data_IF_200634199318
#
_entry.id   IF_200634199318
#
_cell.length_a   1.000
_cell.length_b   1.000
_cell.length_c   1.000
_cell.angle_alpha   90.00
_cell.angle_beta   90.00
_cell.angle_gamma   90.00
#
_symmetry.space_group_name_H-M   'P 1'
#
loop_
_entity.id
_entity.type
_entity.pdbx_description
1 polymer ?
#
# COMPACT_ATOMS: atom_id res chain seq x y z
N UNK A 1 -54.29 86.99 -14.32
CA UNK A 1 -53.26 86.56 -13.78
C UNK A 1 -53.61 84.62 -13.53
N UNK A 2 -52.55 83.89 -14.31
CA UNK A 2 -53.12 82.21 -15.10
C UNK A 2 -51.94 81.68 -14.97
N UNK A 3 -52.85 80.63 -13.53
CA UNK A 3 -52.46 79.19 -13.00
C UNK A 3 -51.94 78.56 -13.74
N UNK A 4 -51.16 78.09 -14.73
CA UNK A 4 -50.37 77.03 -15.02
C UNK A 4 -50.46 75.55 -14.80
N UNK A 5 -50.72 74.65 -14.64
CA UNK A 5 -51.12 72.58 -14.05
C UNK A 5 -50.11 72.45 -14.82
N UNK A 6 -49.14 71.86 -14.27
CA UNK A 6 -48.43 70.91 -15.01
C UNK A 6 -49.14 69.16 -14.71
N UNK A 7 -49.17 68.28 -15.83
CA UNK A 7 -49.47 67.33 -15.56
C UNK A 7 -48.43 66.47 -16.28
N UNK A 8 -48.37 65.72 -14.75
CA UNK A 8 -47.23 64.34 -14.28
C UNK A 8 -47.63 62.86 -14.71
N UNK A 9 -47.59 62.90 -15.83
CA UNK A 9 -47.60 61.20 -16.52
C UNK A 9 -46.84 60.35 -15.22
N UNK A 10 -47.66 59.56 -15.24
CA UNK A 10 -47.37 57.83 -14.29
C UNK A 10 -46.71 57.02 -15.46
N UNK A 11 -45.56 56.38 -14.81
CA UNK A 11 -45.21 55.61 -15.59
C UNK A 11 -45.34 54.11 -15.51
N UNK A 12 -45.88 53.25 -16.58
CA UNK A 12 -46.04 51.85 -16.93
C UNK A 12 -45.57 51.05 -16.02
N UNK A 13 -45.78 49.71 -15.28
CA UNK A 13 -45.87 48.68 -14.50
C UNK A 13 -44.58 47.93 -14.99
N UNK A 14 -43.73 47.94 -14.24
CA UNK A 14 -42.13 47.37 -14.61
C UNK A 14 -43.03 45.27 -14.46
N UNK A 15 -42.76 45.10 -15.81
CA UNK A 15 -42.64 43.33 -16.11
C UNK A 15 -41.93 42.60 -15.13
N UNK A 16 -41.96 41.91 -14.43
CA UNK A 16 -41.59 40.72 -13.67
C UNK A 16 -41.10 40.03 -14.60
N UNK A 17 -39.93 39.61 -14.84
CA UNK A 17 -38.72 38.62 -15.40
C UNK A 17 -38.43 38.39 -14.64
N UNK A 18 -38.88 36.38 -14.53
CA UNK A 18 -39.08 35.43 -13.86
C UNK A 18 -37.43 35.02 -14.27
N UNK A 19 -36.69 35.20 -13.32
CA UNK A 19 -35.64 34.07 -12.93
C UNK A 19 -35.65 32.56 -12.36
N UNK A 20 -35.54 32.05 -13.56
CA UNK A 20 -35.47 30.54 -13.32
C UNK A 20 -33.85 30.57 -13.05
N UNK A 21 -33.80 29.95 -11.65
CA UNK A 21 -32.89 29.35 -10.53
C UNK A 21 -32.56 27.98 -11.04
N UNK A 22 -31.81 27.63 -12.25
CA UNK A 22 -31.06 26.84 -12.20
C UNK A 22 -29.98 25.92 -11.27
N UNK A 23 -30.80 25.11 -10.82
CA UNK A 23 -30.22 24.30 -9.73
C UNK A 23 -28.79 23.72 -10.40
N UNK A 24 -28.08 24.14 -10.53
CA UNK A 24 -26.31 23.53 -10.80
C UNK A 24 -26.53 22.24 -9.60
N UNK A 25 -26.74 21.21 -9.92
CA UNK A 25 -26.35 20.01 -9.38
C UNK A 25 -24.57 20.28 -9.48
N UNK A 26 -23.82 20.27 -8.55
CA UNK A 26 -22.23 19.86 -8.62
C UNK A 26 -22.05 18.75 -7.88
N UNK A 27 -22.41 17.18 -8.86
CA UNK A 27 -21.90 16.40 -8.91
C UNK A 27 -20.07 16.26 -8.21
N UNK A 28 -20.08 16.70 -7.10
CA UNK A 28 -18.66 16.21 -6.64
C UNK A 28 -17.98 15.07 -6.53
N UNK A 29 -17.23 14.55 -7.75
CA UNK A 29 -16.86 13.29 -7.76
C UNK A 29 -15.67 13.39 -6.68
N UNK A 30 -16.00 12.71 -5.64
CA UNK A 30 -15.34 12.13 -4.66
C UNK A 30 -14.28 11.29 -5.07
N UNK A 31 -13.07 11.79 -5.80
CA UNK A 31 -12.11 10.91 -6.06
C UNK A 31 -11.87 10.47 -4.51
N UNK A 32 -11.87 8.66 -4.68
CA UNK A 32 -10.83 8.35 -3.57
C UNK A 32 -9.80 8.68 -3.14
N UNK A 33 -9.33 9.32 -2.24
CA UNK A 33 -7.67 9.86 -2.20
C UNK A 33 -7.13 8.37 -1.76
N UNK A 34 -6.63 8.56 -2.98
CA UNK A 34 -5.45 6.99 -2.93
C UNK A 34 -4.38 7.28 -1.94
N UNK A 35 -4.13 6.62 -1.11
CA UNK A 35 -3.29 6.23 -0.10
C UNK A 35 -1.97 5.86 -0.74
N UNK A 36 -1.00 6.66 -0.70
CA UNK A 36 0.77 5.72 -1.50
C UNK A 36 1.05 5.02 -1.09
N UNK A 37 1.74 4.11 -1.80
CA UNK A 37 2.03 2.80 -2.03
C UNK A 37 3.08 3.18 -0.54
N UNK A 38 3.12 2.50 0.08
CA UNK A 38 5.16 2.52 1.14
C UNK A 38 5.79 1.68 0.53
N UNK A 39 6.95 2.33 0.55
CA UNK A 39 8.04 1.51 0.28
C UNK A 39 8.35 0.54 1.30
N UNK A 40 8.31 -0.88 1.18
CA UNK A 40 9.12 -1.69 2.35
C UNK A 40 10.20 -2.09 2.33
N UNK A 41 11.62 -2.30 3.09
CA UNK A 41 12.82 -2.72 2.75
C UNK A 41 12.78 -4.32 2.92
N UNK A 42 12.48 -5.01 2.46
CA UNK A 42 11.75 -6.99 3.09
C UNK A 42 12.95 -7.47 3.25
N UNK A 43 14.43 -6.87 2.80
CA UNK A 43 15.75 -7.74 3.67
C UNK A 43 16.30 -7.06 5.06
N UNK A 44 15.53 -6.17 5.32
CA UNK A 44 15.99 -5.45 6.83
C UNK A 44 14.80 -6.06 7.95
N UNK A 45 15.48 -6.62 9.32
CA UNK A 45 14.89 -7.03 10.02
C UNK A 45 15.55 -5.82 11.30
N UNK A 46 14.81 -5.84 12.18
CA UNK A 46 14.98 -5.82 13.77
C UNK A 46 14.32 -6.67 14.73
N UNK A 47 15.26 -6.91 15.77
CA UNK A 47 15.25 -8.08 16.68
C UNK A 47 15.98 -7.99 18.11
N UNK A 48 15.61 -8.16 19.27
CA UNK A 48 15.98 -8.52 20.28
C UNK A 48 17.50 -8.36 20.26
N UNK A 49 18.50 -8.21 21.28
CA UNK A 49 19.58 -8.59 21.27
C UNK A 49 19.80 -9.07 22.74
N UNK A 50 19.89 -10.44 22.64
CA UNK A 50 20.09 -11.22 23.88
C UNK A 50 20.98 -10.98 24.91
N UNK A 51 22.51 -10.12 24.33
CA UNK A 51 23.51 -9.77 25.59
C UNK A 51 24.91 -9.34 24.57
N UNK A 52 25.75 -8.94 25.00
CA UNK A 52 26.67 -8.42 24.21
C UNK A 52 27.78 -9.78 23.63
N UNK A 53 27.51 -11.07 24.02
CA UNK A 53 28.62 -11.69 23.21
C UNK A 53 28.68 -12.12 21.70
N UNK A 54 29.37 -12.65 21.24
CA UNK A 54 29.26 -12.90 19.75
C UNK A 54 28.08 -14.40 19.50
N UNK A 55 27.96 -14.91 20.39
CA UNK A 55 26.98 -16.20 20.59
C UNK A 55 25.68 -15.62 20.14
N UNK A 56 25.62 -14.74 21.45
CA UNK A 56 24.18 -14.15 21.45
C UNK A 56 24.19 -13.27 20.33
N UNK A 57 24.72 -12.51 19.52
CA UNK A 57 24.79 -11.34 17.95
C UNK A 57 24.55 -12.58 16.84
N UNK A 58 25.56 -14.02 17.04
CA UNK A 58 24.82 -14.56 16.12
C UNK A 58 23.44 -15.51 16.05
N UNK A 59 22.97 -15.88 16.84
CA UNK A 59 21.80 -16.07 17.56
C UNK A 59 20.59 -15.14 16.57
N UNK A 60 21.19 -13.59 17.49
CA UNK A 60 20.33 -12.76 16.52
C UNK A 60 19.84 -12.07 15.44
N UNK A 61 21.57 -12.79 14.83
CA UNK A 61 21.22 -12.64 13.22
C UNK A 61 20.48 -13.86 12.33
N UNK A 62 20.36 -14.92 13.05
CA UNK A 62 19.51 -15.93 12.81
C UNK A 62 18.14 -16.03 12.66
N UNK A 63 18.03 -15.27 13.79
CA UNK A 63 16.56 -14.47 13.61
C UNK A 63 15.84 -13.63 13.32
N UNK A 64 17.10 -12.58 12.80
CA UNK A 64 16.47 -11.21 12.19
C UNK A 64 16.73 -12.08 10.43
N UNK A 65 17.32 -13.20 10.24
CA UNK A 65 17.42 -13.56 8.77
C UNK A 65 15.77 -14.24 8.24
N UNK A 66 15.42 -14.96 10.01
CA UNK A 66 14.00 -15.61 9.43
C UNK A 66 12.89 -14.46 9.58
N UNK A 67 12.69 -13.38 10.05
CA UNK A 67 12.02 -12.31 10.10
C UNK A 67 12.04 -11.84 8.96
N UNK A 68 13.47 -11.79 8.25
CA UNK A 68 13.63 -10.75 7.05
C UNK A 68 13.07 -11.56 5.52
N UNK A 69 13.15 -13.28 5.94
CA UNK A 69 12.26 -14.36 5.24
C UNK A 69 11.15 -13.93 4.94
N UNK A 70 10.39 -14.29 6.29
CA UNK A 70 9.07 -13.91 6.85
C UNK A 70 8.55 -12.19 5.77
N UNK A 71 9.36 -11.16 5.81
CA UNK A 71 8.99 -9.91 5.20
C UNK A 71 8.76 -10.01 3.94
N UNK A 72 10.06 -10.85 3.51
CA UNK A 72 9.90 -10.68 2.06
C UNK A 72 9.43 -11.55 1.22
N UNK A 73 8.85 -12.55 1.80
CA UNK A 73 8.01 -13.95 1.35
C UNK A 73 6.44 -13.57 1.60
N UNK A 74 6.44 -12.85 2.52
CA UNK A 74 4.92 -12.47 3.35
C UNK A 74 4.03 -13.78 3.62
N UNK A 75 4.78 -14.94 3.87
CA UNK A 75 4.49 -16.29 4.24
C UNK A 75 4.96 -16.13 6.06
N UNK A 76 4.02 -16.45 6.98
CA UNK A 76 4.64 -16.59 8.17
C UNK A 76 5.13 -17.84 8.40
N UNK A 77 5.09 -19.26 7.76
CA UNK A 77 5.86 -20.62 7.71
C UNK A 77 6.88 -20.25 7.27
N UNK A 78 7.83 -18.89 6.32
CA UNK A 78 8.97 -18.62 5.82
C UNK A 78 9.96 -19.57 7.03
N UNK A 79 9.70 -18.64 8.41
CA UNK A 79 10.65 -18.82 9.35
C UNK A 79 11.31 -20.30 9.38
N UNK A 80 9.99 -21.32 9.37
CA UNK A 80 10.82 -22.72 9.52
C UNK A 80 10.75 -23.79 8.15
N UNK A 81 10.93 -22.86 7.17
CA UNK A 81 11.07 -23.36 5.48
C UNK A 81 12.79 -24.13 5.93
N UNK A 82 12.64 -25.53 5.85
CA UNK A 82 14.16 -26.19 5.66
C UNK A 82 15.65 -25.32 5.30
N UNK A 83 15.41 -24.55 4.12
CA UNK A 83 16.60 -23.98 3.77
C UNK A 83 16.92 -22.28 4.36
N UNK A 84 15.40 -22.03 4.87
CA UNK A 84 15.48 -20.48 5.86
C UNK A 84 16.35 -21.12 7.47
N UNK A 85 15.73 -22.39 7.90
CA UNK A 85 16.26 -22.53 8.81
C UNK A 85 17.83 -23.26 9.14
N UNK A 86 18.12 -23.58 7.94
CA UNK A 86 19.69 -23.81 7.78
C UNK A 86 20.80 -22.77 7.10
N UNK A 87 19.83 -21.42 6.79
CA UNK A 87 20.77 -20.21 6.33
C UNK A 87 20.60 -19.54 7.59
N UNK A 88 19.78 -19.62 8.52
CA UNK A 88 19.45 -18.66 9.87
C UNK A 88 20.95 -19.71 10.94
N UNK A 89 21.33 -20.93 10.63
CA UNK A 89 22.04 -21.72 11.95
C UNK A 89 23.88 -20.46 11.52
N UNK A 90 23.80 -19.94 9.88
CA UNK A 90 24.96 -19.65 9.81
C UNK A 90 24.58 -18.63 8.64
N UNK A 91 24.30 -16.93 9.36
CA UNK A 91 23.50 -16.04 8.72
C UNK A 91 24.31 -15.28 8.27
N UNK A 92 26.13 -15.51 8.62
CA UNK A 92 27.09 -14.32 8.32
C UNK A 92 26.91 -14.17 6.58
N UNK A 93 27.48 -15.27 6.22
CA UNK A 93 27.59 -14.82 4.10
C UNK A 93 25.78 -14.41 3.83
N UNK A 94 24.60 -13.83 4.78
CA UNK A 94 23.99 -13.14 4.31
C UNK A 94 23.78 -11.63 4.71
N UNK A 95 24.47 -11.27 5.74
CA UNK A 95 24.20 -10.61 6.44
C UNK A 95 25.07 -9.27 5.79
N UNK A 96 24.83 -8.24 5.11
CA UNK A 96 25.62 -6.76 4.85
C UNK A 96 26.02 -5.61 5.67
N UNK A 97 25.11 -5.37 6.50
CA UNK A 97 24.95 -4.61 7.31
C UNK A 97 24.20 -4.47 8.61
N UNK A 98 24.59 -4.16 9.78
CA UNK A 98 24.04 -4.10 11.15
C UNK A 98 24.46 -2.84 11.70
N UNK A 99 23.01 -2.45 13.14
CA UNK A 99 23.36 -1.40 13.89
C UNK A 99 23.00 -2.35 15.44
N UNK A 100 23.37 -1.65 16.64
CA UNK A 100 22.57 -1.81 17.40
C UNK A 100 22.01 -0.58 17.92
N UNK A 101 20.62 -0.45 18.66
CA UNK A 101 20.12 0.67 18.85
C UNK A 101 20.48 0.47 20.58
N UNK A 102 19.86 1.39 21.12
CA UNK A 102 20.14 2.35 22.76
C UNK A 102 19.17 1.24 23.70
N UNK A 103 18.30 0.36 23.04
CA UNK A 103 16.64 -0.49 23.19
C UNK A 103 17.61 -1.49 23.43
N UNK A 104 18.72 -1.92 22.90
CA UNK A 104 19.28 -3.36 22.80
C UNK A 104 18.43 -4.18 21.60
N UNK A 105 18.11 -3.24 20.71
CA UNK A 105 17.40 -3.91 19.23
C UNK A 105 18.96 -3.71 18.28
N UNK A 106 18.94 -5.11 17.46
CA UNK A 106 19.57 -5.44 16.24
C UNK A 106 19.24 -5.53 15.12
N UNK A 107 19.40 -4.07 14.58
CA UNK A 107 18.70 -3.47 13.26
C UNK A 107 19.92 -4.37 12.20
N UNK A 108 19.54 -5.64 11.20
CA UNK A 108 20.11 -5.86 10.10
C UNK A 108 19.49 -6.15 8.78
N UNK A 109 20.86 -5.29 7.81
CA UNK A 109 20.31 -5.65 6.53
C UNK A 109 20.82 -6.31 5.78
N UNK A 110 20.08 -7.66 5.13
CA UNK A 110 20.33 -8.33 4.00
C UNK A 110 20.57 -7.98 2.70
N UNK A 111 21.81 -9.15 2.44
CA UNK A 111 22.22 -8.73 1.21
C UNK A 111 20.94 -9.53 0.50
N UNK A 112 20.40 -8.42 -0.61
CA UNK A 112 19.34 -8.66 -1.46
C UNK A 112 19.42 -9.41 -2.39
N UNK A 113 20.58 -10.09 -3.03
CA UNK A 113 20.81 -11.09 -4.30
C UNK A 113 20.98 -12.50 -2.96
N UNK A 114 21.78 -12.41 -2.27
CA UNK A 114 21.68 -13.87 -1.28
C UNK A 114 20.14 -13.71 -0.44
N UNK A 115 19.46 -13.11 -0.27
CA UNK A 115 18.03 -13.77 0.05
C UNK A 115 16.87 -13.99 -0.90
N UNK A 116 17.00 -13.14 -1.97
CA UNK A 116 16.36 -13.90 -3.23
C UNK A 116 16.81 -15.07 -3.79
N UNK A 117 18.00 -16.15 -3.70
CA UNK A 117 18.40 -16.96 -4.16
C UNK A 117 18.19 -17.99 -2.82
N UNK A 118 17.87 -17.54 -1.81
CA UNK A 118 17.22 -17.84 -0.37
C UNK A 118 16.31 -18.38 -0.42
N UNK A 119 15.46 -17.19 -1.03
CA UNK A 119 13.95 -17.97 -1.05
C UNK A 119 13.18 -18.30 -2.08
N UNK A 120 14.31 -18.26 -3.33
CA UNK A 120 13.91 -19.27 -4.54
C UNK A 120 14.54 -20.73 -4.28
N UNK A 121 15.77 -21.50 -3.16
CA UNK A 121 15.68 -22.37 -3.18
C UNK A 121 15.10 -23.23 -1.79
N UNK A 122 14.01 -22.11 -1.05
CA UNK A 122 13.00 -22.32 -0.22
C UNK A 122 11.82 -22.84 -0.95
N UNK A 123 11.56 -22.41 -2.45
CA UNK A 123 10.32 -22.40 -3.36
C UNK A 123 9.85 -21.41 -2.56
N UNK A 124 9.20 -20.14 -2.01
CA UNK A 124 8.97 -18.79 -1.18
C UNK A 124 8.63 -18.10 -2.08
N UNK A 125 7.86 -17.65 -2.13
CA UNK A 125 6.95 -16.62 -2.69
C UNK A 125 7.72 -14.95 -2.62
N UNK A 126 8.20 -14.49 -3.66
CA UNK A 126 8.75 -12.75 -3.23
C UNK A 126 7.36 -12.07 -3.70
N UNK A 127 7.94 -11.41 -2.01
CA UNK A 127 6.53 -9.86 -2.08
C UNK A 127 7.20 -8.51 -2.22
N UNK A 128 6.78 -7.94 -3.31
CA UNK A 128 7.61 -6.73 -3.73
C UNK A 128 7.78 -5.98 -2.64
N UNK A 129 8.35 -5.28 -2.85
CA UNK A 129 8.22 -3.91 -2.00
C UNK A 129 7.60 -2.62 -2.14
N UNK A 130 6.56 -2.49 -2.91
CA UNK A 130 5.39 -1.63 -3.16
C UNK A 130 4.17 -2.70 -2.58
N UNK A 131 3.77 -2.11 -1.76
CA UNK A 131 2.70 -2.62 -0.64
C UNK A 131 0.89 -1.82 -0.52
N UNK A 132 0.20 -2.34 -0.47
CA UNK A 132 -0.63 -1.12 0.11
C UNK A 132 -0.84 -1.01 1.84
N UNK A 133 -1.04 0.07 1.50
CA UNK A 133 -0.94 0.89 3.38
C UNK A 133 -2.62 0.37 3.91
N UNK A 134 -2.49 -0.67 4.92
CA UNK A 134 -3.55 -0.91 5.59
C UNK A 134 -4.18 -0.01 6.80
N UNK A 135 -5.23 0.76 6.64
CA UNK A 135 -6.05 1.64 7.20
C UNK A 135 -6.53 0.49 8.70
N UNK A 136 -5.83 0.84 10.26
CA UNK A 136 -6.02 0.34 10.89
C UNK A 136 -6.96 0.95 11.77
N UNK A 137 -8.62 0.20 12.51
CA UNK A 137 -9.52 0.77 12.77
C UNK A 137 -9.48 -0.14 14.55
N UNK A 138 -8.62 0.42 15.28
CA UNK A 138 -8.98 -0.76 16.49
C UNK A 138 -9.88 -0.08 17.53
N UNK A 139 -10.70 -0.53 17.85
CA UNK A 139 -11.25 0.30 19.06
C UNK A 139 -11.00 -1.13 20.05
N UNK A 140 -10.34 -0.92 21.59
CA UNK A 140 -9.79 -0.78 22.68
C UNK A 140 -10.37 -0.81 23.80
N UNK A 141 -10.88 -1.12 25.21
CA UNK A 141 -11.45 -0.25 26.26
C UNK A 141 -10.44 0.86 26.81
N UNK A 142 -9.12 0.88 26.34
CA UNK A 142 -8.19 1.77 26.68
C UNK A 142 -8.46 2.70 26.00
N UNK A 143 -9.44 3.16 25.29
CA UNK A 143 -9.12 4.27 24.59
C UNK A 143 -10.73 4.04 24.89
N UNK A 144 -11.23 5.68 25.61
CA UNK A 144 -12.85 6.02 25.56
C UNK A 144 -13.45 4.68 26.17
N UNK A 145 -13.45 3.72 26.70
CA UNK A 145 -14.08 2.62 26.83
C UNK A 145 -14.64 1.70 25.71
N UNK A 146 -13.56 1.70 24.46
CA UNK A 146 -13.90 0.97 23.18
C UNK A 146 -14.90 1.79 22.60
N UNK A 147 -15.02 3.27 23.00
CA UNK A 147 -16.51 3.85 22.46
C UNK A 147 -15.93 4.54 20.67
N UNK A 148 -14.57 4.65 20.40
CA UNK A 148 -14.30 5.58 19.54
C UNK A 148 -12.70 4.70 18.94
N UNK A 149 -12.16 5.05 17.74
CA UNK A 149 -11.30 4.19 17.13
C UNK A 149 -9.71 4.39 17.91
N UNK A 150 -8.75 3.74 18.00
CA UNK A 150 -7.30 4.70 18.09
C UNK A 150 -6.66 4.66 16.76
N UNK A 151 -6.41 5.93 17.51
CA UNK A 151 -5.87 6.98 16.11
C UNK A 151 -4.40 7.23 16.44
N UNK A 152 -3.84 8.33 15.10
CA UNK A 152 -2.48 8.40 15.20
C UNK A 152 -1.60 9.44 16.27
N UNK A 153 -2.60 9.66 17.26
CA UNK A 153 -2.21 10.68 18.90
C UNK A 153 -2.07 9.56 20.04
N UNK A 154 -3.03 8.42 20.19
CA UNK A 154 -3.04 7.76 21.17
C UNK A 154 -1.66 6.97 21.49
N UNK A 155 -1.68 7.08 22.59
CA UNK A 155 -0.28 5.99 23.26
C UNK A 155 -0.81 5.06 24.06
N UNK A 156 -1.15 3.78 23.46
CA UNK A 156 -1.77 2.73 24.21
C UNK A 156 -0.97 1.76 23.42
N UNK A 157 -0.97 0.45 24.21
CA UNK A 157 -0.13 -0.82 24.15
C UNK A 157 -0.74 -1.26 22.83
N UNK A 158 -1.92 -1.30 22.83
CA UNK A 158 -2.64 -1.88 21.55
C UNK A 158 -2.23 -1.59 19.91
N UNK A 159 -1.90 -0.33 20.66
CA UNK A 159 -1.22 0.17 18.82
C UNK A 159 0.06 -0.06 18.84
N UNK A 160 1.04 0.18 19.94
CA UNK A 160 2.32 -0.69 19.61
C UNK A 160 2.21 -2.31 19.32
N UNK A 161 1.49 -2.77 20.11
CA UNK A 161 1.42 -4.32 19.24
C UNK A 161 1.02 -4.40 17.44
N UNK A 162 0.11 -3.67 17.54
CA UNK A 162 -0.15 -3.67 16.00
C UNK A 162 0.93 -3.23 14.81
N UNK A 163 1.44 -1.77 15.68
CA UNK A 163 2.55 -1.25 14.92
C UNK A 163 3.97 -2.76 15.17
N UNK A 164 4.01 -3.05 15.94
CA UNK A 164 5.12 -4.21 15.84
C UNK A 164 4.83 -5.60 15.11
N UNK A 165 2.98 -6.10 15.29
CA UNK A 165 3.12 -6.71 14.41
C UNK A 165 3.14 -6.72 12.76
N UNK A 166 2.74 -5.45 12.31
CA UNK A 166 2.32 -5.33 11.15
C UNK A 166 4.31 -5.28 10.56
N UNK A 167 5.20 -4.52 11.53
CA UNK A 167 6.38 -4.26 11.39
C UNK A 167 7.46 -5.92 10.92
N UNK A 168 6.72 -7.15 11.51
CA UNK A 168 7.77 -8.60 11.77
C UNK A 168 6.88 -8.69 10.14
N UNK A 169 5.78 -8.45 9.50
CA UNK A 169 5.24 -8.61 8.51
C UNK A 169 5.55 -8.27 7.44
N UNK A 170 5.63 -6.80 7.91
CA UNK A 170 6.05 -6.32 6.45
C UNK A 170 5.44 -5.38 5.88
N UNK A 171 4.15 -5.07 6.97
CA UNK A 171 2.51 -4.59 6.23
C UNK A 171 2.76 -3.38 7.07
N UNK A 172 2.83 -1.99 6.09
CA UNK A 172 2.57 -0.64 6.22
C UNK A 172 1.23 -0.72 6.40
N UNK A 173 1.25 0.39 7.50
CA UNK A 173 -0.12 0.45 8.50
C UNK A 173 -0.11 2.38 8.40
N UNK A 174 -1.26 2.40 8.92
CA UNK A 174 -1.99 3.78 8.78
C UNK A 174 -3.17 3.96 9.69
N UNK A 175 -3.07 4.71 10.85
CA UNK A 175 -3.80 5.40 11.61
C UNK A 175 -4.86 6.29 11.40
N UNK A 176 -6.05 6.02 11.54
CA UNK A 176 -7.17 7.12 11.54
C UNK A 176 -6.62 8.69 12.17
N UNK A 177 -6.68 9.64 11.91
CA UNK A 177 -6.51 10.95 12.50
C UNK A 177 -7.68 11.37 13.23
N UNK A 178 -8.75 11.20 13.01
CA UNK A 178 -10.18 11.82 13.27
C UNK A 178 -10.69 10.28 13.95
N UNK A 179 -11.48 11.05 15.43
CA UNK A 179 -12.07 10.19 15.99
C UNK A 179 -12.87 9.34 15.01
N UNK A 180 -13.44 7.47 14.95
CA UNK A 180 -14.35 7.10 13.95
C UNK A 180 -15.32 6.43 15.67
N UNK A 181 -16.84 6.63 15.15
CA UNK A 181 -17.27 5.75 16.00
C UNK A 181 -17.32 4.23 15.40
N UNK A 182 -17.73 3.45 15.92
CA UNK A 182 -18.22 1.91 15.11
C UNK A 182 -19.02 1.80 13.90
N UNK A 183 -20.18 2.84 14.09
CA UNK A 183 -20.79 2.59 12.77
C UNK A 183 -19.97 3.23 11.77
N UNK A 184 -18.74 4.46 11.60
CA UNK A 184 -18.08 4.84 10.43
C UNK A 184 -16.62 4.23 10.44
N UNK A 185 -16.50 3.81 11.26
CA UNK A 185 -15.67 3.03 10.96
C UNK A 185 -16.14 1.77 10.03
N UNK A 186 -16.94 0.88 9.94
CA UNK A 186 -17.47 0.09 9.22
C UNK A 186 -17.62 0.96 7.84
N UNK A 187 -18.42 2.20 7.93
CA UNK A 187 -18.57 2.56 6.21
C UNK A 187 -17.31 2.69 5.90
N UNK A 188 -16.60 3.31 6.44
CA UNK A 188 -15.21 3.41 6.44
C UNK A 188 -14.46 2.79 5.61
N UNK A 189 -14.06 1.36 6.37
CA UNK A 189 -14.11 0.11 5.85
C UNK A 189 -13.87 -0.50 4.06
N UNK A 190 -15.44 -0.35 3.86
CA UNK A 190 -15.95 -0.61 2.62
C UNK A 190 -15.56 0.30 1.55
N UNK A 191 -14.57 1.34 1.88
CA UNK A 191 -14.23 2.46 0.83
C UNK A 191 -12.63 2.42 0.85
N UNK A 192 -12.30 1.59 2.13
CA UNK A 192 -10.57 1.96 2.06
C UNK A 192 -10.26 1.04 1.38
N UNK A 193 -8.85 1.10 0.39
CA UNK A 193 -7.84 -0.11 -0.81
C UNK A 193 -7.51 -1.30 0.41
N UNK A 194 -7.37 -0.88 1.36
CA UNK A 194 -7.25 -1.84 2.63
C UNK A 194 -7.54 -1.54 3.78
N UNK A 195 -8.09 -2.14 4.18
CA UNK A 195 -8.95 -1.80 6.00
C UNK A 195 -8.41 -3.00 6.85
N UNK A 196 -8.04 -2.94 8.02
CA UNK A 196 -8.62 -3.73 9.13
C UNK A 196 -9.38 -2.85 10.32
N UNK A 197 -10.20 -3.66 10.69
CA UNK A 197 -10.49 -3.11 11.63
C UNK A 197 -11.22 -4.16 12.72
N UNK A 198 -10.71 -3.61 13.89
CA UNK A 198 -10.49 -5.22 15.09
C UNK A 198 -11.57 -4.03 16.41
N UNK A 199 -12.64 -5.39 16.77
CA UNK A 199 -13.77 -4.47 18.13
C UNK A 199 -13.53 -5.65 18.95
N UNK A 200 -12.51 -5.00 20.34
CA UNK A 200 -12.06 -5.16 21.05
C UNK A 200 -13.46 -5.87 22.13
N UNK A 201 -13.55 -6.72 22.87
CA UNK A 201 -14.61 -6.90 24.05
C UNK A 201 -13.73 -6.50 25.86
N UNK A 202 -12.68 -7.62 25.88
CA UNK A 202 -12.28 -7.88 27.12
C UNK A 202 -10.51 -7.10 27.15
N UNK A 203 -10.00 -6.67 26.09
CA UNK A 203 -8.82 -6.54 25.24
C UNK A 203 -7.60 -7.35 24.96
N UNK A 204 -7.80 -9.02 24.92
CA UNK A 204 -7.19 -10.17 25.42
C UNK A 204 -7.70 -10.61 23.83
N UNK A 205 -8.92 -10.48 23.53
CA UNK A 205 -9.38 -11.13 21.84
C UNK A 205 -10.55 -9.67 21.05
N UNK A 206 -10.10 -10.12 20.17
CA UNK A 206 -11.23 -9.34 19.15
C UNK A 206 -11.71 -9.90 18.21
N UNK A 207 -12.43 -9.18 17.47
CA UNK A 207 -13.27 -9.57 16.37
C UNK A 207 -12.64 -8.57 15.37
N UNK A 208 -11.79 -9.28 14.34
CA UNK A 208 -11.31 -8.56 13.41
C UNK A 208 -12.37 -8.98 11.82
N UNK A 209 -12.13 -7.78 10.84
CA UNK A 209 -12.54 -7.75 9.88
C UNK A 209 -11.44 -7.33 8.87
N UNK A 210 -10.90 -8.10 7.76
CA UNK A 210 -9.82 -6.92 7.14
C UNK A 210 -10.22 -7.05 5.39
N UNK A 211 -10.57 -5.96 5.40
CA UNK A 211 -11.36 -5.95 3.50
C UNK A 211 -9.94 -5.58 2.29
N UNK A 212 -9.78 -6.02 1.38
CA UNK A 212 -8.78 -5.44 0.67
C UNK A 212 -9.68 -6.16 -0.75
N UNK A 213 -9.43 -5.16 -1.95
CA UNK A 213 -10.08 -5.16 -3.05
C UNK A 213 -11.30 -5.78 -3.28
N UNK A 214 -12.53 -5.67 -2.54
CA UNK A 214 -13.77 -6.10 -2.64
C UNK A 214 -13.73 -7.77 -1.73
N UNK A 215 -12.82 -8.15 -1.66
CA UNK A 215 -12.52 -9.39 -0.22
C UNK A 215 -13.02 -8.84 1.28
N UNK A 216 -13.69 -9.70 1.80
CA UNK A 216 -13.33 -9.40 3.37
C UNK A 216 -12.85 -10.38 4.24
N UNK A 217 -12.22 -11.20 4.73
CA UNK A 217 -11.81 -12.01 5.59
C UNK A 217 -11.91 -11.70 7.18
N UNK A 218 -12.46 -12.47 7.92
CA UNK A 218 -13.16 -11.97 9.40
C UNK A 218 -12.25 -13.25 10.68
N UNK A 219 -11.56 -12.72 11.25
CA UNK A 219 -10.35 -13.05 12.30
C UNK A 219 -10.78 -13.14 14.06
N UNK A 220 -10.66 -14.20 14.15
CA UNK A 220 -10.89 -13.93 15.86
C UNK A 220 -9.47 -14.63 16.72
N UNK A 221 -9.08 -13.27 17.13
CA UNK A 221 -8.17 -13.63 18.36
C UNK A 221 -7.39 -12.16 18.36
N UNK A 222 -6.04 -12.37 18.71
CA UNK A 222 -5.04 -11.34 19.01
C UNK A 222 -5.01 -11.15 18.26
N UNK A 223 -4.06 -9.72 18.39
CA UNK A 223 -3.75 -8.46 17.26
C UNK A 223 -2.50 -9.25 16.09
N UNK A 224 -2.01 -10.09 16.92
CA UNK A 224 -0.57 -10.57 15.90
C UNK A 224 -1.09 -11.72 14.89
N UNK A 225 -2.73 -12.21 15.04
CA UNK A 225 -3.34 -13.50 14.40
C UNK A 225 -3.75 -12.61 13.64
N UNK A 226 -4.42 -11.25 13.75
CA UNK A 226 -4.73 -10.11 12.40
C UNK A 226 -4.09 -9.91 11.56
N UNK A 227 -3.20 -9.12 12.82
CA UNK A 227 -1.72 -8.88 11.24
C UNK A 227 -1.33 -9.99 10.32
N UNK A 228 -1.30 -11.19 10.91
CA UNK A 228 -0.77 -11.97 10.33
C UNK A 228 -1.61 -12.64 9.09
N UNK A 229 -2.56 -12.83 9.45
CA UNK A 229 -3.96 -12.91 8.30
C UNK A 229 -4.10 -12.24 7.48
N UNK A 230 -4.12 -10.45 7.61
CA UNK A 230 -4.09 -9.58 6.21
C UNK A 230 -3.21 -9.84 5.66
N UNK A 231 -1.35 -9.86 6.01
CA UNK A 231 -0.26 -10.21 5.76
C UNK A 231 -0.55 -11.20 4.53
N UNK A 232 -0.88 -12.01 5.02
CA UNK A 232 -1.34 -13.85 4.40
C UNK A 232 -2.42 -13.12 3.19
N UNK A 233 -3.33 -12.74 3.65
CA UNK A 233 -3.89 -12.68 2.35
C UNK A 233 -3.75 -11.28 1.11
N UNK A 234 -2.96 -10.68 1.75
CA UNK A 234 -1.67 -9.43 0.46
C UNK A 234 -0.91 -10.19 -0.35
N UNK A 235 -0.05 -10.88 0.75
CA UNK A 235 1.10 -11.67 -0.19
C UNK A 235 0.37 -12.94 -1.17
N UNK A 236 -0.64 -13.50 -0.76
CA UNK A 236 -1.74 -14.17 -1.53
C UNK A 236 -1.79 -13.67 -2.90
N UNK A 237 -2.11 -11.83 -2.50
CA UNK A 237 -2.61 -11.23 -4.12
C UNK A 237 -1.31 -10.69 -4.70
N UNK A 238 -0.45 -10.01 -4.47
CA UNK A 238 0.87 -9.66 -4.90
C UNK A 238 2.17 -10.11 -4.78
N UNK A 239 2.45 -11.43 -3.81
CA UNK A 239 3.97 -12.17 -4.28
C UNK A 239 3.67 -12.85 -5.53
N UNK A 240 4.20 -12.86 -6.33
CA UNK A 240 4.46 -14.11 -7.55
C UNK A 240 5.60 -15.26 -6.73
N UNK A 241 5.29 -16.12 -7.23
CA UNK A 241 5.87 -17.85 -7.03
C UNK A 241 7.77 -17.32 -7.51
N UNK A 242 8.72 -17.32 -6.58
CA UNK A 242 10.03 -17.40 -6.69
C UNK A 242 10.73 -18.13 -7.87
N UNK A 243 9.81 -18.78 -8.77
CA UNK A 243 10.26 -19.60 -10.08
C UNK A 243 9.31 -18.94 -11.10
N UNK A 244 9.20 -17.71 -10.31
CA UNK A 244 8.03 -17.23 -12.14
C UNK A 244 9.23 -16.63 -12.81
N UNK A 245 9.06 -17.06 -14.21
CA UNK A 245 9.95 -16.57 -15.01
C UNK A 245 9.70 -14.96 -15.22
N UNK A 246 10.77 -14.36 -15.81
CA UNK A 246 10.58 -13.44 -16.25
C UNK A 246 9.88 -12.95 -17.77
N UNK A 247 8.67 -12.12 -17.58
CA UNK A 247 8.22 -12.35 -18.82
C UNK A 247 7.98 -10.51 -19.56
N UNK A 248 8.12 -10.19 -20.93
CA UNK A 248 8.02 -9.09 -21.29
C UNK A 248 6.63 -8.81 -21.53
N UNK A 249 6.22 -7.62 -20.79
CA UNK A 249 5.01 -6.79 -20.91
C UNK A 249 5.03 -5.97 -21.26
N UNK A 250 4.37 -5.47 -22.80
CA UNK A 250 4.31 -4.38 -23.23
C UNK A 250 3.62 -3.43 -22.63
N UNK A 251 3.80 -2.61 -22.69
CA UNK A 251 3.19 -0.81 -22.29
C UNK A 251 2.87 0.09 -23.21
N UNK A 252 1.77 0.45 -23.43
CA UNK A 252 2.16 1.77 -23.99
C UNK A 252 0.93 2.92 -23.20
N UNK A 253 2.12 4.41 -22.46
CA UNK A 253 2.03 5.24 -21.26
C UNK A 253 1.72 6.75 -22.24
N UNK A 254 0.27 7.09 -22.00
CA UNK A 254 -0.05 8.28 -22.49
C UNK A 254 0.22 9.69 -21.36
N UNK A 255 0.30 10.69 -21.77
CA UNK A 255 0.39 11.92 -20.85
C UNK A 255 2.03 12.14 -20.77
N UNK A 256 2.77 11.72 -21.32
CA UNK A 256 3.97 11.97 -21.44
C UNK A 256 4.65 13.25 -22.43
N UNK A 257 4.58 14.32 -21.89
CA UNK A 257 4.03 15.22 -22.74
C UNK A 257 5.91 16.21 -23.28
N UNK A 258 6.71 16.14 -22.43
CA UNK A 258 8.03 16.35 -22.52
C UNK A 258 9.21 15.53 -22.47
N UNK A 259 10.30 15.69 -22.25
CA UNK A 259 11.92 14.92 -21.93
C UNK A 259 11.36 15.16 -20.20
N UNK A 260 11.04 15.57 -19.25
CA UNK A 260 10.97 15.51 -17.82
C UNK A 260 10.03 14.66 -17.23
N UNK A 261 8.46 14.40 -18.10
CA UNK A 261 7.39 13.07 -17.66
C UNK A 261 8.33 12.01 -18.02
N UNK A 262 9.14 11.92 -19.32
CA UNK A 262 9.74 10.97 -19.51
C UNK A 262 10.93 10.04 -18.26
N UNK A 263 11.75 10.97 -18.11
CA UNK A 263 12.37 10.92 -17.59
C UNK A 263 11.95 9.78 -16.03
N UNK A 264 10.61 11.19 -15.08
CA UNK A 264 10.52 10.55 -13.95
C UNK A 264 9.70 9.17 -14.45
N UNK A 265 8.89 9.12 -15.43
CA UNK A 265 8.06 8.09 -15.75
C UNK A 265 9.26 6.49 -15.90
N UNK A 266 10.18 6.79 -16.40
CA UNK A 266 11.46 5.79 -16.50
C UNK A 266 12.01 5.38 -14.89
N UNK A 267 12.40 6.39 -14.62
CA UNK A 267 12.76 6.17 -12.80
C UNK A 267 12.07 5.61 -11.97
N UNK A 268 10.59 6.03 -12.16
CA UNK A 268 9.84 4.93 -11.69
C UNK A 268 9.26 3.61 -12.27
N UNK A 269 9.38 3.76 -13.29
CA UNK A 269 9.27 2.41 -13.83
C UNK A 269 10.59 1.56 -13.66
N UNK A 270 11.63 2.04 -13.57
CA UNK A 270 13.07 0.95 -12.87
C UNK A 270 12.93 1.11 -11.53
N UNK A 271 12.56 2.19 -10.81
CA UNK A 271 12.37 1.89 -9.30
C UNK A 271 11.58 0.45 -8.54
N UNK A 272 10.49 0.22 -9.88
CA UNK A 272 9.57 -0.93 -9.06
C UNK A 272 10.41 -2.30 -8.63
N UNK A 273 10.39 -2.77 -7.46
CA UNK A 273 11.29 -4.59 -7.35
C UNK A 273 10.35 -5.52 -8.20
N UNK A 274 9.41 -5.55 -8.81
CA UNK A 274 9.10 -6.17 -10.33
C UNK A 274 9.76 -6.13 -11.16
N UNK A 275 10.11 -5.00 -11.78
CA UNK A 275 10.42 -4.52 -12.90
C UNK A 275 12.17 -4.97 -12.88
N UNK A 276 12.54 -6.02 -14.20
CA UNK A 276 13.92 -5.91 -13.84
C UNK A 276 14.76 -5.20 -15.24
N UNK A 277 13.67 -4.91 -16.18
CA UNK A 277 14.57 -4.28 -17.01
C UNK A 277 13.16 -3.61 -17.71
N UNK A 278 14.05 -2.11 -18.51
CA UNK A 278 12.96 -1.20 -18.76
C UNK A 278 13.40 -0.57 -20.54
N UNK A 279 13.18 -1.36 -21.57
CA UNK A 279 13.10 -0.78 -22.87
C UNK A 279 12.40 -0.36 -23.51
N UNK A 280 12.83 0.90 -24.03
CA UNK A 280 12.23 2.01 -24.96
C UNK A 280 11.42 1.15 -26.47
N UNK A 281 10.55 1.14 -26.80
CA UNK A 281 10.36 0.76 -28.08
C UNK A 281 10.02 1.52 -28.84
N UNK A 282 8.89 2.62 -28.60
CA UNK A 282 8.36 3.69 -29.74
C UNK A 282 7.99 5.09 -29.01
N UNK A 283 8.56 5.70 -29.98
CA UNK A 283 7.49 7.31 -29.20
C UNK A 283 6.94 7.45 -30.08
N UNK A 284 5.50 7.95 -29.55
CA UNK A 284 4.82 8.67 -30.22
C UNK A 284 4.55 9.91 -30.36
N UNK A 285 3.69 10.50 -30.41
CA UNK A 285 2.90 11.80 -29.99
C UNK A 285 3.33 12.27 -28.25
N UNK A 286 2.78 12.09 -28.15
CA UNK A 286 2.21 11.85 -26.45
C UNK A 286 1.90 11.18 -25.61
N UNK A 287 2.85 9.83 -26.45
CA UNK A 287 2.67 8.59 -25.46
C UNK A 287 4.01 8.09 -25.94
N UNK A 288 4.51 6.61 -25.05
CA UNK A 288 5.86 6.07 -25.33
C UNK A 288 5.46 4.61 -25.11
N UNK A 289 6.08 3.86 -25.72
CA UNK A 289 5.41 2.13 -25.70
C UNK A 289 7.34 1.49 -25.30
N UNK A 290 6.41 1.02 -24.23
CA UNK A 290 7.96 0.12 -23.09
C UNK A 290 7.61 -1.39 -23.52
N UNK A 291 8.68 -2.38 -23.75
CA UNK A 291 9.02 -3.64 -23.42
C UNK A 291 9.57 -3.67 -21.66
N UNK A 292 8.95 -4.00 -21.40
CA UNK A 292 9.47 -4.46 -19.66
C UNK A 292 9.52 -5.79 -19.19
N UNK A 293 10.88 -5.91 -18.93
CA UNK A 293 11.31 -7.22 -18.53
C UNK A 293 10.52 -7.92 -17.03
N UNK A 294 9.40 -8.45 -16.79
CA UNK A 294 8.18 -8.23 -15.43
C UNK A 294 8.43 -9.78 -14.83
N UNK A 295 8.72 -9.99 -13.32
CA UNK A 295 8.89 -11.06 -12.73
C UNK A 295 7.28 -10.97 -12.05
N UNK A 296 6.90 -12.12 -12.89
CA UNK A 296 5.31 -12.08 -12.81
C UNK A 296 4.46 -11.73 -13.83
N UNK A 297 3.39 -11.56 -14.23
CA UNK A 297 2.43 -10.90 -15.33
C UNK A 297 1.42 -9.16 -15.32
N UNK A 298 1.17 -9.21 -16.47
CA UNK A 298 0.79 -7.76 -16.70
C UNK A 298 -0.29 -7.49 -15.33
N UNK A 299 -1.53 -8.59 -14.77
CA UNK A 299 -1.92 -8.30 -14.36
C UNK A 299 -1.67 -7.91 -12.90
N UNK A 300 -0.57 -8.51 -12.20
CA UNK A 300 0.26 -8.14 -11.07
C UNK A 300 0.75 -6.72 -10.96
N UNK A 301 1.45 -6.53 -12.47
CA UNK A 301 2.00 -5.34 -12.68
C UNK A 301 1.15 -3.76 -12.60
N UNK A 302 -0.35 -4.09 -13.65
CA UNK A 302 -1.59 -3.79 -13.45
C UNK A 302 -2.07 -3.19 -11.28
N UNK A 303 -1.46 -4.20 -10.77
CA UNK A 303 -2.18 -4.12 -9.36
C UNK A 303 -1.21 -3.20 -8.71
N UNK A 304 -0.20 -3.69 -8.81
CA UNK A 304 1.01 -2.58 -8.23
C UNK A 304 1.18 -1.05 -9.07
N UNK A 305 0.91 -1.01 -10.35
CA UNK A 305 0.16 0.67 -10.69
C UNK A 305 -1.08 1.28 -9.90
N UNK A 306 -1.57 0.16 -9.30
CA UNK A 306 -3.08 0.65 -8.69
C UNK A 306 -2.78 0.93 -7.28
N UNK A 307 -2.10 1.15 -6.66
CA UNK A 307 -1.48 0.94 -5.36
C UNK A 307 -0.65 2.37 -5.17
N UNK A 308 -0.63 3.20 -5.76
CA UNK A 308 0.09 4.67 -5.96
C UNK A 308 -0.56 5.52 -6.81
N UNK A 309 -1.26 4.99 -7.82
CA UNK A 309 -2.22 6.06 -8.91
C UNK A 309 -1.49 6.54 -9.82
N UNK A 310 -0.29 6.85 -9.80
CA UNK A 310 0.71 7.17 -11.11
C UNK A 310 0.41 6.97 -12.04
N UNK A 311 0.10 5.81 -12.56
CA UNK A 311 0.02 5.03 -13.57
C UNK A 311 -1.69 4.60 -13.88
N UNK A 312 -2.71 5.04 -14.35
CA UNK A 312 -3.49 4.83 -14.25
C UNK A 312 -3.76 4.31 -15.42
N UNK A 313 -4.99 3.17 -15.49
CA UNK A 313 -5.52 2.49 -16.87
C UNK A 313 -6.10 3.61 -18.02
N UNK A 314 -5.97 3.50 -19.30
CA UNK A 314 -6.45 3.98 -20.04
C UNK A 314 -7.43 3.66 -20.45
N UNK A 315 -8.81 3.98 -21.13
CA UNK A 315 -9.48 3.21 -21.62
C UNK A 315 -9.05 3.03 -22.82
N UNK A 316 -9.48 1.78 -23.15
CA UNK A 316 -9.09 0.84 -24.18
C UNK A 316 -9.86 1.32 -25.82
N UNK A 317 -8.26 2.13 -26.66
CA UNK A 317 -9.21 2.63 -27.78
C UNK A 317 -9.30 0.96 -28.50
N UNK A 318 -10.48 1.64 -28.96
CA UNK A 318 -10.43 0.42 -30.38
C UNK A 318 -9.94 0.48 -31.30
N UNK A 319 -9.65 -0.83 -31.46
CA UNK A 319 -8.63 -1.73 -32.28
C UNK A 319 -7.27 -1.45 -32.07
N UNK A 320 -7.03 -1.10 -30.35
CA UNK A 320 -6.05 -1.09 -29.65
C UNK A 320 -5.34 -2.98 -29.90
N UNK A 321 -3.65 -2.59 -30.14
CA UNK A 321 -3.18 -4.01 -30.65
C UNK A 321 -2.70 -5.09 -29.63
N UNK A 322 -3.22 -6.50 -29.91
CA UNK A 322 -3.45 -7.39 -29.06
C UNK A 322 -2.01 -7.40 -28.33
N UNK A 323 -2.46 -7.97 -26.79
CA UNK A 323 -0.82 -8.20 -25.62
C UNK A 323 -0.27 -6.30 -25.76
N UNK A 324 -1.04 -5.39 -26.10
CA UNK A 324 -0.19 -3.90 -25.50
C UNK A 324 -1.52 -3.37 -24.28
N UNK A 325 -0.87 -2.92 -23.12
CA UNK A 325 -1.47 -2.43 -21.92
C UNK A 325 -1.50 -1.13 -22.35
N UNK A 326 -2.86 -0.11 -22.01
CA UNK A 326 -3.01 1.04 -22.06
C UNK A 326 -2.68 2.36 -20.51
N UNK A 327 -1.76 3.03 -20.02
CA UNK A 327 -2.22 3.79 -19.24
C UNK A 327 -1.55 5.22 -19.48
N UNK A 328 -2.21 5.50 -18.41
CA UNK A 328 -1.91 7.40 -18.60
C UNK A 328 -0.65 7.70 -17.18
N UNK A 329 0.22 8.31 -17.26
CA UNK A 329 1.30 9.00 -16.55
C UNK A 329 0.28 10.38 -16.16
N UNK A 330 0.40 9.95 -14.50
CA UNK A 330 0.13 11.41 -13.41
C UNK A 330 1.34 12.22 -13.06
N UNK A 331 1.38 13.14 -14.37
CA UNK A 331 2.62 13.95 -13.68
C UNK A 331 2.36 14.43 -12.13
N UNK A 332 3.46 14.67 -11.28
CA UNK A 332 2.91 14.90 -10.18
C UNK A 332 2.87 16.43 -10.15
#
# INVERSE_FOLDING_TARGET
MTSTRSNVGRPPPARRSARGRAVACVLAWLLPAMAPAAEVMPYQAVVALGGPTEAERAAAFGEALKVAAVRASGRSDAAIAPRVVAAAADPASYVQQYSTTTDRMLKVGFDPRAMEQLLQQAGLPRWPSERPVVTVMLFTPAVAAGARAVTDADRVTERLEVERAAQLRGVPIAWPTEALDPAAARARLAGEPAGLLGLGGDGSSYEWVFAHAGRTLRVQGGIGQAVGAAADALAARYAPASTSAVTTVRLRIGGVADVRDYAALTEYLEGLSLVRSVGVREFERDSVQFDLGVRGDAELLRRIFALDGRLTPAAQAPGGAAGIVDFVWQSS
#
